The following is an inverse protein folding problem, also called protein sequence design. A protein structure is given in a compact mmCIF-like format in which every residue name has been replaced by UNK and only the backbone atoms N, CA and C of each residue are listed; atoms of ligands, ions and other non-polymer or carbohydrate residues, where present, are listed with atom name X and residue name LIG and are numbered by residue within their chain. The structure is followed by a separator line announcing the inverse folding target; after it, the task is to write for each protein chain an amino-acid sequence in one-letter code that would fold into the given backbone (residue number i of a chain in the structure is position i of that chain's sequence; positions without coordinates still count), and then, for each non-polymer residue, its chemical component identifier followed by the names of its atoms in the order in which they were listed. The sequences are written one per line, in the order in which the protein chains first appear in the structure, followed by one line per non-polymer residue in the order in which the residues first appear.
data_IF_680429199108
#
_entry.id   IF_680429199108
#
_cell.length_a   1.000
_cell.length_b   1.000
_cell.length_c   1.000
_cell.angle_alpha   90.00
_cell.angle_beta   90.00
_cell.angle_gamma   90.00
#
_symmetry.space_group_name_H-M   'P 1'
#
loop_
_entity.id
_entity.type
_entity.pdbx_description
1 polymer ?
#
# COMPACT_ATOMS: atom_id res chain seq x y z
N UNK A 1 4.53 5.48 -36.52
CA UNK A 1 4.07 4.42 -36.45
C UNK A 1 3.77 4.52 -35.06
N UNK A 2 2.46 3.89 -34.97
CA UNK A 2 1.35 4.14 -33.97
C UNK A 2 1.38 2.96 -33.09
N UNK A 3 2.06 2.92 -32.08
CA UNK A 3 1.58 2.09 -30.80
C UNK A 3 0.80 1.65 -30.27
N UNK A 4 -0.27 0.42 -31.32
CA UNK A 4 -1.25 -0.21 -30.14
C UNK A 4 -1.09 -0.43 -29.07
N UNK A 5 -1.39 0.78 -27.88
CA UNK A 5 -1.74 -0.22 -26.23
C UNK A 5 -2.74 -0.91 -26.28
N UNK A 6 -2.20 -1.98 -26.45
CA UNK A 6 -3.53 -2.96 -25.60
C UNK A 6 -3.77 -2.84 -24.90
N UNK A 7 -5.01 -2.57 -24.30
CA UNK A 7 -6.10 -2.78 -22.98
C UNK A 7 -5.30 -3.46 -22.11
N UNK A 8 -4.92 -3.29 -20.87
CA UNK A 8 -4.47 -4.55 -20.15
C UNK A 8 -5.68 -5.17 -19.83
N UNK A 9 -5.82 -6.55 -20.56
CA UNK A 9 -6.71 -7.17 -20.02
C UNK A 9 -7.47 -7.04 -18.30
N UNK A 10 -8.57 -7.37 -18.13
CA UNK A 10 -8.99 -7.14 -16.87
C UNK A 10 -8.13 -7.91 -15.72
N UNK A 11 -7.49 -7.24 -14.65
CA UNK A 11 -6.56 -8.14 -13.89
C UNK A 11 -7.87 -8.47 -13.21
N UNK A 12 -7.65 -10.02 -12.70
CA UNK A 12 -8.76 -10.98 -11.68
C UNK A 12 -7.65 -10.22 -10.30
N UNK A 13 -8.84 -9.60 -9.84
CA UNK A 13 -8.41 -9.46 -8.26
C UNK A 13 -8.74 -10.58 -7.38
N UNK A 14 -8.06 -11.56 -7.33
CA UNK A 14 -8.68 -13.19 -6.57
C UNK A 14 -7.90 -12.54 -4.99
N UNK A 15 -9.07 -11.79 -4.08
CA UNK A 15 -9.38 -11.65 -2.73
C UNK A 15 -10.73 -12.61 -2.45
N UNK A 16 -9.89 -13.28 -1.80
CA UNK A 16 -11.04 -14.00 -0.94
C UNK A 16 -11.15 -14.21 0.26
N UNK A 17 -11.03 -12.90 1.03
CA UNK A 17 -11.03 -13.00 2.31
C UNK A 17 -12.17 -12.18 2.79
N UNK A 18 -12.87 -12.81 4.03
CA UNK A 18 -14.23 -12.56 5.21
C UNK A 18 -13.54 -11.09 4.87
N UNK A 19 -12.44 -10.11 5.24
CA UNK A 19 -12.59 -8.90 5.59
C UNK A 19 -13.06 -8.19 4.50
N UNK A 20 -12.35 -8.55 3.00
CA UNK A 20 -12.48 -7.94 1.37
C UNK A 20 -14.16 -7.99 1.35
N UNK A 21 -14.66 -9.18 1.82
CA UNK A 21 -16.38 -9.59 1.17
C UNK A 21 -17.17 -7.74 2.08
N UNK A 22 -16.49 -7.98 3.11
CA UNK A 22 -17.67 -6.94 4.27
C UNK A 22 -16.73 -5.17 3.57
N UNK A 23 -15.62 -5.27 3.49
CA UNK A 23 -15.44 -3.59 3.13
C UNK A 23 -16.21 -3.66 1.51
N UNK A 24 -16.23 -4.68 0.39
CA UNK A 24 -17.05 -4.88 -0.48
C UNK A 24 -18.41 -3.92 -0.10
N UNK A 25 -19.55 -4.73 0.45
CA UNK A 25 -20.63 -4.21 1.22
C UNK A 25 -20.68 -2.62 1.92
N UNK A 26 -19.40 -2.20 2.21
CA UNK A 26 -19.86 -1.03 2.70
C UNK A 26 -19.44 0.22 2.25
N UNK A 27 -18.20 -0.25 0.76
CA UNK A 27 -18.36 0.32 -0.17
C UNK A 27 -19.33 0.36 -1.44
N UNK A 28 -20.05 -0.49 -1.44
CA UNK A 28 -21.17 -0.35 -2.82
C UNK A 28 -22.34 0.57 -1.47
N UNK A 29 -22.35 0.02 -0.10
CA UNK A 29 -23.58 0.91 0.29
C UNK A 29 -23.37 2.89 0.37
N UNK A 30 -22.01 3.13 0.51
CA UNK A 30 -21.31 4.55 0.39
C UNK A 30 -22.04 4.81 -0.83
N UNK A 31 -21.70 4.45 -2.23
CA UNK A 31 -21.46 4.61 -3.69
C UNK A 31 -22.77 4.74 -3.56
N UNK A 32 -23.81 4.21 -3.06
CA UNK A 32 -25.31 4.19 -3.64
C UNK A 32 -25.61 5.81 -2.85
N UNK A 33 -25.23 6.19 -1.86
CA UNK A 33 -25.24 7.18 -0.88
C UNK A 33 -24.34 8.68 -1.81
N UNK A 34 -23.12 8.69 -2.39
CA UNK A 34 -22.75 9.23 -2.78
C UNK A 34 -23.17 10.41 -3.79
N UNK A 35 -23.18 12.03 -3.43
CA UNK A 35 -23.53 12.70 -4.07
C UNK A 35 -22.89 13.15 -5.68
N UNK A 36 -23.71 13.10 -6.36
CA UNK A 36 -23.25 13.35 -7.23
C UNK A 36 -21.81 14.57 -8.27
N UNK A 37 -21.60 15.23 -6.94
CA UNK A 37 -20.66 16.58 -7.42
C UNK A 37 -18.67 15.73 -6.57
N UNK A 38 -19.40 14.59 -5.95
CA UNK A 38 -18.31 13.53 -5.78
C UNK A 38 -18.03 12.75 -6.91
N UNK A 39 -16.60 12.34 -7.44
CA UNK A 39 -15.90 12.24 -8.43
C UNK A 39 -14.32 11.62 -7.83
N UNK A 40 -14.06 10.31 -8.41
CA UNK A 40 -13.08 9.60 -8.43
C UNK A 40 -11.67 10.30 -7.56
N UNK A 41 -11.51 11.02 -8.93
CA UNK A 41 -10.48 11.99 -8.19
C UNK A 41 -10.34 12.93 -7.04
N UNK A 42 -11.51 13.30 -6.65
CA UNK A 42 -12.22 14.06 -5.82
C UNK A 42 -11.56 12.78 -4.26
N UNK A 43 -11.98 11.10 -4.51
CA UNK A 43 -11.60 10.67 -3.80
C UNK A 43 -10.25 10.58 -3.46
N UNK A 44 -9.29 10.36 -4.31
CA UNK A 44 -7.99 10.13 -4.42
C UNK A 44 -8.04 11.35 -3.46
N UNK A 45 -7.42 12.23 -4.02
CA UNK A 45 -7.05 13.42 -3.50
C UNK A 45 -7.70 13.57 -1.92
N UNK A 46 -8.85 12.73 -1.47
CA UNK A 46 -8.97 12.93 -0.11
C UNK A 46 -8.31 11.98 0.27
N UNK A 47 -8.00 10.89 -0.23
CA UNK A 47 -6.86 10.01 0.37
C UNK A 47 -5.62 10.22 0.65
N UNK A 48 -4.94 11.45 -0.45
CA UNK A 48 -4.30 11.96 -0.32
C UNK A 48 -3.72 12.98 0.97
N UNK A 49 -5.14 13.33 1.21
CA UNK A 49 -4.96 14.35 2.62
C UNK A 49 -4.85 13.53 3.84
N UNK A 50 -5.76 12.47 3.58
CA UNK A 50 -5.37 11.50 4.81
C UNK A 50 -3.93 10.91 4.94
N UNK A 51 -3.43 10.61 4.07
CA UNK A 51 -1.84 10.59 4.07
C UNK A 51 -1.14 11.74 4.80
N UNK A 52 -1.20 13.15 4.56
CA UNK A 52 -0.75 13.66 4.85
C UNK A 52 -1.45 14.41 6.59
N UNK A 53 -2.36 13.78 6.56
CA UNK A 53 -2.91 14.29 7.88
C UNK A 53 -2.08 12.59 8.84
N UNK A 54 -2.02 11.71 8.42
CA UNK A 54 -0.72 10.69 8.66
C UNK A 54 0.25 10.65 9.37
N UNK A 55 1.25 11.80 7.91
CA UNK A 55 2.29 12.30 8.43
C UNK A 55 2.43 13.47 9.62
N UNK A 56 1.76 13.96 9.54
CA UNK A 56 1.27 15.32 10.53
C UNK A 56 1.16 14.91 11.59
N UNK A 57 0.30 13.97 11.89
CA UNK A 57 0.33 13.48 12.78
C UNK A 57 1.57 12.59 13.89
N UNK A 58 2.22 11.95 13.55
CA UNK A 58 3.32 11.22 14.33
C UNK A 58 4.63 12.48 13.65
N UNK A 59 4.73 13.10 12.83
CA UNK A 59 5.39 14.41 13.18
C UNK A 59 5.16 15.02 14.24
N UNK A 60 3.84 15.52 14.29
CA UNK A 60 3.44 16.46 15.88
C UNK A 60 3.46 15.67 17.04
N UNK A 61 3.19 14.03 17.18
CA UNK A 61 4.00 13.27 18.40
C UNK A 61 4.96 13.45 19.28
N UNK A 62 5.76 13.76 18.61
CA UNK A 62 7.02 14.57 19.38
C UNK A 62 6.66 15.93 20.26
N UNK A 63 5.34 16.66 20.10
CA UNK A 63 5.23 17.22 21.17
C UNK A 63 4.51 17.03 21.98
N UNK A 64 3.09 15.65 22.09
CA UNK A 64 2.28 15.42 22.59
C UNK A 64 1.66 13.91 21.77
N UNK A 65 1.86 12.48 22.38
CA UNK A 65 1.42 11.95 21.99
C UNK A 65 0.04 11.63 21.22
N UNK A 66 -0.99 12.56 22.38
CA UNK A 66 -2.48 12.47 21.50
C UNK A 66 -2.19 12.76 20.15
N UNK A 67 -1.44 13.73 19.26
CA UNK A 67 -1.50 14.05 18.15
C UNK A 67 -1.32 12.35 17.28
N UNK A 68 -1.33 11.65 17.68
CA UNK A 68 -1.21 9.91 16.97
C UNK A 68 -2.66 9.93 17.15
N UNK A 69 -3.70 10.29 16.98
CA UNK A 69 -5.25 10.58 17.12
C UNK A 69 -5.45 10.75 15.52
N UNK A 70 -4.79 12.04 15.35
CA UNK A 70 -4.81 12.79 13.81
C UNK A 70 -3.78 11.57 13.03
N UNK A 71 -3.15 11.20 13.13
CA UNK A 71 -2.59 9.84 12.65
C UNK A 71 -3.72 8.79 12.26
N UNK A 72 -4.20 8.35 13.48
CA UNK A 72 -5.49 7.46 13.23
C UNK A 72 -6.46 7.91 12.21
N UNK A 73 -6.95 9.07 12.46
CA UNK A 73 -7.96 9.84 11.45
C UNK A 73 -7.31 9.78 10.24
N UNK A 74 -5.96 10.16 9.82
CA UNK A 74 -5.17 10.47 8.86
C UNK A 74 -5.50 8.78 7.57
N UNK A 75 -5.44 7.75 8.87
CA UNK A 75 -5.45 6.25 8.21
C UNK A 75 -6.98 6.21 7.39
N UNK A 76 -7.66 6.42 8.39
CA UNK A 76 -9.31 6.05 7.98
C UNK A 76 -10.11 7.21 6.37
N UNK A 77 -9.65 8.40 6.52
CA UNK A 77 -9.86 9.29 5.44
C UNK A 77 -8.95 9.01 4.26
N UNK A 78 -7.43 8.30 4.23
CA UNK A 78 -6.84 7.65 3.66
C UNK A 78 -7.33 5.93 3.09
N UNK A 79 -7.80 5.91 4.11
CA UNK A 79 -8.45 4.17 3.71
C UNK A 79 -9.87 4.58 2.53
N UNK A 80 -10.55 5.56 3.28
CA UNK A 80 -12.09 5.94 2.48
C UNK A 80 -11.72 6.39 1.11
N UNK A 81 -10.68 7.20 0.79
CA UNK A 81 -10.43 8.04 -0.34
C UNK A 81 -10.39 6.93 -1.51
N UNK A 82 -8.92 6.29 -0.86
CA UNK A 82 -8.59 4.93 -1.86
C UNK A 82 -9.44 4.31 -1.79
N UNK A 83 -9.64 3.39 -1.30
CA UNK A 83 -11.08 2.26 -1.08
C UNK A 83 -12.34 2.39 -1.87
N UNK A 84 -12.76 4.29 -2.14
CA UNK A 84 -13.85 4.26 -2.87
C UNK A 84 -14.03 5.02 -4.34
N UNK A 85 -12.68 5.73 -4.65
CA UNK A 85 -12.27 6.13 -6.06
C UNK A 85 -12.60 5.01 -7.25
N UNK A 86 -11.95 3.98 -6.68
CA UNK A 86 -12.38 2.66 -7.55
C UNK A 86 -13.73 2.29 -7.26
N UNK A 87 -13.99 2.11 -6.46
CA UNK A 87 -15.68 1.19 -6.23
C UNK A 87 -16.94 2.82 -6.71
N UNK A 88 -16.44 3.92 -6.57
CA UNK A 88 -17.16 4.81 -7.16
C UNK A 88 -17.10 4.98 -9.03
N UNK A 89 -16.03 5.16 -9.29
CA UNK A 89 -15.85 5.24 -11.04
C UNK A 89 -16.44 3.61 -11.57
N UNK A 90 -15.98 2.42 -10.76
CA UNK A 90 -17.16 0.92 -11.52
C UNK A 90 -18.75 1.29 -10.95
N UNK A 91 -19.09 1.86 -10.11
CA UNK A 91 -20.99 1.98 -9.69
C UNK A 91 -21.36 2.92 -10.36
N UNK A 92 -20.31 3.85 -10.69
CA UNK A 92 -21.17 4.88 -11.81
C UNK A 92 -20.85 4.73 -13.70
N UNK A 93 -20.06 3.51 -14.03
CA UNK A 93 -19.76 2.93 -14.77
C UNK A 93 -19.01 3.92 -15.47
N UNK A 94 -18.05 4.63 -15.27
CA UNK A 94 -17.04 5.99 -15.59
C UNK A 94 -15.84 5.91 -15.68
N UNK A 95 -15.32 4.30 -15.99
CA UNK A 95 -14.00 3.90 -15.34
C UNK A 95 -13.43 4.69 -16.50
N UNK A 96 -11.74 4.81 -15.58
CA UNK A 96 -10.14 5.25 -16.73
C UNK A 96 -9.25 4.29 -16.44
N UNK A 97 -9.64 3.31 -17.30
CA UNK A 97 -8.85 2.23 -16.33
C UNK A 97 -7.27 2.24 -16.40
N UNK A 98 -6.80 2.92 -18.16
CA UNK A 98 -5.02 3.60 -17.83
C UNK A 98 -5.20 4.70 -17.00
N UNK A 99 -5.63 5.62 -16.85
CA UNK A 99 -5.41 6.42 -15.96
C UNK A 99 -5.77 6.48 -15.03
N UNK A 100 -6.92 5.61 -14.31
CA UNK A 100 -6.61 5.04 -12.43
C UNK A 100 -5.96 4.35 -12.16
N UNK A 101 -5.21 3.44 -13.12
CA UNK A 101 -4.64 2.73 -12.34
C UNK A 101 -2.74 3.34 -12.28
N UNK A 102 -3.22 4.22 -13.22
CA UNK A 102 -1.44 4.84 -13.35
C UNK A 102 -1.78 6.41 -11.63
N UNK A 103 -2.49 7.26 -11.37
CA UNK A 103 -2.31 7.85 -10.50
C UNK A 103 -2.50 6.78 -9.25
N UNK A 104 -3.65 5.88 -8.87
CA UNK A 104 -3.99 4.94 -7.99
C UNK A 104 -2.68 4.68 -7.55
N UNK A 105 -1.59 4.29 -8.02
CA UNK A 105 -0.67 3.41 -7.55
C UNK A 105 0.46 4.53 -7.57
N UNK A 106 0.84 5.82 -8.30
CA UNK A 106 1.70 6.98 -7.89
C UNK A 106 0.99 7.32 -6.54
N UNK A 107 0.04 7.82 -6.37
CA UNK A 107 -0.73 8.12 -4.82
C UNK A 107 -0.53 6.70 -4.32
N UNK A 108 -0.75 5.83 -3.98
CA UNK A 108 -0.01 4.24 -3.17
C UNK A 108 1.73 4.69 -2.61
N UNK A 109 2.62 5.03 -3.90
CA UNK A 109 3.85 5.07 -3.37
C UNK A 109 4.51 6.62 -2.16
N UNK A 110 3.65 7.51 -2.81
CA UNK A 110 3.20 8.32 -1.96
C UNK A 110 3.12 8.70 -0.77
N UNK A 111 1.54 8.06 -0.65
CA UNK A 111 0.96 7.68 0.92
C UNK A 111 2.11 7.08 1.60
N UNK A 112 2.57 5.65 1.11
CA UNK A 112 3.67 4.88 1.91
C UNK A 112 4.45 5.77 2.06
N UNK A 113 5.36 6.71 1.56
CA UNK A 113 6.34 7.51 1.83
C UNK A 113 5.93 8.36 2.56
N UNK A 114 4.97 8.94 2.59
CA UNK A 114 4.35 9.69 3.73
C UNK A 114 4.39 9.04 5.35
N UNK A 115 3.48 8.17 5.39
CA UNK A 115 3.29 7.44 6.39
C UNK A 115 4.86 6.74 6.96
N UNK A 116 5.56 6.48 6.38
CA UNK A 116 6.77 5.70 6.64
C UNK A 116 7.76 6.88 7.01
N UNK A 117 7.75 8.11 6.29
CA UNK A 117 8.66 8.99 6.61
C UNK A 117 7.77 9.66 8.50
N UNK A 118 6.45 9.80 8.02
CA UNK A 118 6.06 10.46 9.43
C UNK A 118 6.74 9.35 10.86
N UNK A 119 6.29 8.54 10.66
CA UNK A 119 7.20 6.88 11.41
C UNK A 119 8.06 7.28 12.24
N UNK A 120 9.66 7.22 11.09
CA UNK A 120 10.10 7.60 11.26
C UNK A 120 11.26 8.92 11.74
N UNK A 121 10.04 10.01 11.65
CA UNK A 121 10.62 11.27 11.97
C UNK A 121 9.53 10.98 13.77
N UNK A 122 8.61 10.46 13.98
CA UNK A 122 8.08 10.56 15.55
C UNK A 122 9.27 9.84 16.59
N UNK A 123 8.77 10.14 17.39
CA UNK A 123 9.69 9.89 18.52
C UNK A 123 9.60 8.14 19.02
N UNK A 124 9.44 7.12 17.73
CA UNK A 124 8.64 5.77 18.40
C UNK A 124 9.50 4.87 17.67
N UNK A 125 10.01 5.57 16.31
CA UNK A 125 11.02 4.52 15.62
C UNK A 125 11.81 5.70 14.91
N UNK A 126 13.26 4.78 14.79
CA UNK A 126 14.33 5.72 14.01
C UNK A 126 13.94 5.58 12.35
N UNK A 127 14.70 6.62 12.16
CA UNK A 127 14.31 6.97 10.71
C UNK A 127 15.40 6.09 9.84
N UNK A 128 16.31 5.32 9.96
CA UNK A 128 17.02 4.63 8.91
C UNK A 128 16.06 2.97 8.96
N UNK A 129 15.57 2.46 10.44
CA UNK A 129 14.41 1.37 10.25
C UNK A 129 13.59 1.33 9.24
N UNK A 130 12.28 3.23 9.73
CA UNK A 130 11.24 3.27 9.17
C UNK A 130 11.76 3.68 7.33
N UNK A 131 12.56 3.74 6.72
CA UNK A 131 13.73 3.85 5.52
C UNK A 131 13.80 2.47 5.26
N UNK A 132 14.28 1.01 5.96
CA UNK A 132 14.40 -0.39 5.64
C UNK A 132 13.08 -0.62 4.90
N UNK A 133 11.90 -0.15 6.01
CA UNK A 133 10.55 -0.46 5.75
C UNK A 133 9.80 0.33 4.39
N UNK A 134 10.35 1.11 4.01
CA UNK A 134 9.87 1.80 2.92
C UNK A 134 10.71 1.33 1.72
N UNK A 135 11.84 0.97 1.96
CA UNK A 135 12.47 0.24 0.59
C UNK A 135 12.21 -1.24 0.52
N UNK A 136 11.47 -1.64 1.59
CA UNK A 136 11.08 -3.41 1.09
C UNK A 136 9.46 -2.95 0.38
N UNK A 137 8.85 -2.14 1.08
CA UNK A 137 7.37 -1.95 0.44
C UNK A 137 7.57 -1.74 -1.34
N UNK A 138 8.60 -0.36 -1.08
CA UNK A 138 8.61 -0.32 -2.76
C UNK A 138 9.32 -1.27 -3.59
N UNK A 139 10.31 -1.68 -3.06
CA UNK A 139 11.01 -3.09 -4.02
C UNK A 139 9.81 -4.23 -4.19
N UNK A 140 9.38 -4.73 -3.28
CA UNK A 140 7.82 -5.24 -3.28
C UNK A 140 6.70 -4.95 -4.56
N UNK A 141 6.69 -3.54 -4.11
CA UNK A 141 5.86 -3.07 -5.47
C UNK A 141 6.40 -2.60 -6.80
N UNK A 142 7.66 -2.24 -6.77
CA UNK A 142 7.98 -2.81 -8.21
C UNK A 142 8.23 -4.10 -8.57
N UNK A 143 8.03 -5.15 -7.71
CA UNK A 143 8.31 -6.63 -8.33
C UNK A 143 6.52 -6.64 -9.11
N UNK A 144 5.91 -6.36 -8.08
CA UNK A 144 4.69 -6.66 -8.47
C UNK A 144 4.22 -5.68 -9.97
N UNK A 145 4.77 -4.77 -10.04
CA UNK A 145 4.67 -3.80 -11.43
C UNK A 145 5.36 -4.78 -12.61
N UNK A 146 6.51 -4.82 -12.74
CA UNK A 146 7.27 -5.70 -13.75
C UNK A 146 6.38 -7.11 -13.85
N UNK A 147 6.24 -8.02 -12.90
CA UNK A 147 5.26 -8.94 -13.20
C UNK A 147 4.13 -9.16 -13.75
N UNK A 148 3.49 -7.92 -13.22
CA UNK A 148 2.11 -7.70 -14.28
C UNK A 148 2.56 -7.42 -15.51
N UNK A 149 3.68 -6.63 -16.17
CA UNK A 149 3.78 -6.56 -17.31
C UNK A 149 4.38 -7.44 -18.37
N UNK A 150 5.30 -8.68 -17.83
CA UNK A 150 5.94 -9.36 -18.15
C UNK A 150 5.15 -10.64 -18.35
N UNK A 151 4.29 -10.81 -17.77
CA UNK A 151 4.02 -12.53 -17.15
C UNK A 151 2.07 -11.91 -17.34
N UNK A 152 1.47 -10.78 -17.76
CA UNK A 152 0.01 -10.81 -17.12
C UNK A 152 -0.21 -11.04 -16.47
N UNK A 153 0.27 -11.10 -14.76
CA UNK A 153 -0.12 -11.52 -13.47
C UNK A 153 -0.05 -10.22 -12.61
N UNK A 154 -1.24 -9.75 -12.05
CA UNK A 154 -0.57 -9.16 -11.29
C UNK A 154 -1.55 -9.46 -9.66
N UNK A 155 -0.45 -10.08 -9.08
CA UNK A 155 -0.26 -10.37 -7.73
C UNK A 155 0.07 -8.99 -6.62
N UNK A 156 -0.69 -8.38 -5.75
CA UNK A 156 -0.29 -7.82 -5.05
C UNK A 156 -1.01 -8.08 -3.21
N UNK A 157 -1.33 -9.59 -3.45
CA UNK A 157 -1.49 -10.28 -1.88
C UNK A 157 -0.32 -11.57 -1.83
N UNK A 158 1.01 -10.71 -0.95
CA UNK A 158 2.28 -11.48 -0.87
C UNK A 158 1.82 -11.74 0.54
N UNK A 159 1.85 -12.80 1.09
CA UNK A 159 1.39 -13.66 2.36
C UNK A 159 0.02 -13.32 2.80
N UNK A 160 -1.12 -13.39 1.47
CA UNK A 160 -2.95 -13.36 2.12
C UNK A 160 -2.97 -11.98 2.75
N UNK A 161 -2.00 -11.01 3.03
CA UNK A 161 -2.42 -9.13 3.38
C UNK A 161 -2.58 -8.71 2.29
N UNK A 162 -3.89 -8.13 2.05
CA UNK A 162 -3.85 -7.04 1.63
C UNK A 162 -3.99 -5.62 1.64
N UNK A 163 -4.14 -4.59 1.01
CA UNK A 163 -3.83 -3.19 1.69
C UNK A 163 -4.66 -2.73 2.83
N UNK A 164 -5.90 -3.48 3.39
CA UNK A 164 -7.15 -3.04 4.08
C UNK A 164 -5.65 -3.69 5.59
N UNK A 165 -5.67 -5.02 5.41
CA UNK A 165 -4.91 -5.74 6.79
C UNK A 165 -3.86 -5.09 6.95
N UNK A 166 -3.03 -4.09 5.88
CA UNK A 166 -1.82 -3.74 6.33
C UNK A 166 -2.16 -2.30 7.54
N UNK A 167 -2.70 -1.24 6.58
CA UNK A 167 -3.29 -0.54 7.29
C UNK A 167 -3.92 -0.52 9.01
N UNK A 168 -4.76 -1.71 9.13
CA UNK A 168 -5.54 -2.03 10.11
C UNK A 168 -4.08 -2.37 11.20
N UNK A 169 -2.96 -2.86 10.94
CA UNK A 169 -1.87 -3.80 11.37
C UNK A 169 -1.01 -1.84 11.73
N UNK A 170 -0.78 -0.94 11.22
CA UNK A 170 -0.10 -0.14 11.05
C UNK A 170 -1.10 1.02 12.06
N UNK A 171 -2.80 0.87 12.36
CA UNK A 171 -3.61 1.62 13.11
C UNK A 171 -3.13 0.92 14.90
N UNK A 172 -3.22 -0.37 14.89
CA UNK A 172 -2.58 -1.01 15.69
C UNK A 172 -1.13 -0.99 16.35
N UNK A 173 -0.40 -0.45 15.65
CA UNK A 173 1.00 -0.31 16.33
C UNK A 173 0.39 1.56 16.59
N UNK A 174 -0.33 2.48 16.28
CA UNK A 174 -0.12 3.76 16.44
C UNK A 174 -0.85 3.86 17.89
N UNK A 175 -1.96 2.92 18.14
CA UNK A 175 -2.34 2.63 19.47
C UNK A 175 -1.30 2.14 20.11
N UNK A 176 -0.89 1.42 20.22
CA UNK A 176 0.37 0.70 21.05
C UNK A 176 1.35 1.53 21.31
N UNK A 177 1.50 2.71 20.26
CA UNK A 177 2.31 3.88 20.56
C UNK A 177 2.16 4.72 21.16
N UNK A 178 0.74 4.93 21.39
CA UNK A 178 -0.17 5.94 22.01
C UNK A 178 -0.15 5.30 23.64
N UNK A 179 -0.40 4.03 23.81
CA UNK A 179 -0.70 3.37 24.83
C UNK A 179 0.87 3.18 25.78
N UNK A 180 1.87 2.91 25.86
CA UNK A 180 3.04 2.45 25.61
C UNK A 180 3.92 3.18 25.87
N UNK A 181 4.16 4.69 25.35
CA UNK A 181 4.85 5.43 24.97
C UNK A 181 6.39 5.75 24.09
N UNK A 182 7.06 5.94 24.07
CA UNK A 182 8.41 6.02 23.72
C UNK A 182 9.23 5.06 24.77
N UNK A 183 9.29 4.21 24.78
CA UNK A 183 10.04 3.39 25.69
C UNK A 183 11.29 3.07 25.73
N UNK A 184 12.50 2.74 26.76
CA UNK A 184 13.75 2.47 26.59
C UNK A 184 13.84 1.67 25.53
N UNK A 185 15.06 1.62 24.65
CA UNK A 185 14.90 0.82 23.62
C UNK A 185 15.73 -0.64 24.55
N UNK A 186 15.36 -2.03 23.59
CA UNK A 186 16.11 -2.75 24.27
C UNK A 186 17.50 -2.74 23.36
N UNK A 187 18.22 -3.53 24.47
CA UNK A 187 20.05 -2.84 23.52
C UNK A 187 20.42 -1.36 23.59
N UNK A 188 19.27 -0.61 23.94
CA UNK A 188 19.80 0.66 24.73
C UNK A 188 19.68 1.37 23.65
N UNK A 189 19.36 1.12 22.18
CA UNK A 189 19.35 1.74 21.53
C UNK A 189 17.92 2.31 20.25
N UNK A 190 17.56 0.61 20.14
CA UNK A 190 16.40 0.57 19.33
C UNK A 190 14.98 -0.21 20.38
N UNK A 191 13.98 0.44 19.67
CA UNK A 191 12.45 0.40 20.56
C UNK A 191 12.03 -0.86 20.35
N UNK A 192 11.12 -1.41 21.16
CA UNK A 192 10.15 -2.65 20.22
C UNK A 192 9.47 -2.31 19.34
N UNK A 193 9.62 -0.86 18.72
CA UNK A 193 8.41 -0.25 17.60
C UNK A 193 10.08 -0.31 16.20
N UNK A 194 10.99 -0.26 16.73
CA UNK A 194 11.83 -0.46 15.85
C UNK A 194 11.94 -1.89 15.29
N UNK A 195 12.03 -2.65 16.90
CA UNK A 195 12.18 -4.21 16.30
C UNK A 195 10.80 -4.75 15.03
N UNK A 196 10.26 -3.98 15.68
CA UNK A 196 8.88 -4.34 14.86
C UNK A 196 8.76 -4.44 13.46
N UNK A 197 8.98 -2.71 12.97
CA UNK A 197 8.86 -1.99 12.01
C UNK A 197 10.24 -2.57 11.09
N UNK A 198 11.29 -2.65 11.64
CA UNK A 198 12.41 -3.15 10.80
C UNK A 198 11.79 -4.57 10.48
N UNK A 199 11.78 -5.72 11.17
CA UNK A 199 11.62 -6.90 10.86
C UNK A 199 10.37 -7.01 9.99
N UNK A 200 9.73 -5.95 9.84
CA UNK A 200 8.55 -6.38 8.95
C UNK A 200 9.04 -5.56 7.49
N UNK A 201 9.76 -4.25 7.56
CA UNK A 201 10.67 -4.27 6.37
C UNK A 201 12.10 -5.27 5.76
N UNK A 202 12.53 -5.58 6.44
CA UNK A 202 12.82 -7.26 5.89
C UNK A 202 12.97 -8.43 5.71
N UNK A 203 11.52 -8.52 6.23
CA UNK A 203 10.69 -9.72 5.73
C UNK A 203 10.08 -9.04 4.14
N UNK A 204 10.07 -7.99 4.11
CA UNK A 204 9.75 -7.36 3.16
C UNK A 204 10.79 -7.52 1.94
N UNK A 205 11.61 -7.24 1.63
CA UNK A 205 13.47 -7.18 1.19
C UNK A 205 13.46 -8.83 1.22
N UNK A 206 13.19 -9.35 1.69
CA UNK A 206 13.04 -10.83 1.93
C UNK A 206 12.61 -11.77 1.20
N UNK A 207 11.55 -10.88 0.66
CA UNK A 207 10.16 -11.55 -0.23
C UNK A 207 10.45 -10.86 -1.43
N UNK A 208 10.63 -10.13 -1.21
CA UNK A 208 11.57 -9.10 -2.57
C UNK A 208 12.21 -9.87 -3.69
N UNK A 209 13.19 -10.41 -2.61
CA UNK A 209 14.69 -11.05 -3.37
C UNK A 209 14.24 -12.57 -4.21
N UNK A 210 13.16 -13.42 -3.03
CA UNK A 210 12.72 -14.81 -3.22
C UNK A 210 12.16 -14.71 -4.55
N UNK A 211 10.75 -13.87 -4.30
CA UNK A 211 9.93 -14.01 -5.96
C UNK A 211 10.40 -13.26 -7.13
N UNK A 212 11.72 -12.20 -6.77
CA UNK A 212 12.29 -12.23 -7.77
C UNK A 212 13.60 -12.60 -8.77
N UNK A 213 14.02 -13.88 -7.78
CA UNK A 213 14.35 -15.28 -8.20
C UNK A 213 13.80 -16.01 -8.55
N UNK A 214 12.72 -16.63 -8.09
CA UNK A 214 11.57 -17.96 -8.99
C UNK A 214 11.06 -16.73 -9.77
N UNK A 215 10.35 -15.81 -9.79
CA UNK A 215 10.02 -14.82 -11.30
C UNK A 215 10.78 -15.02 -12.76
N UNK A 216 12.10 -14.28 -11.75
CA UNK A 216 13.60 -14.23 -13.49
C UNK A 216 13.51 -16.10 -13.48
N UNK A 217 13.99 -17.11 -12.96
CA UNK A 217 14.01 -18.92 -12.97
C UNK A 217 12.95 -18.91 -14.24
N UNK A 218 11.22 -18.58 -14.11
CA UNK A 218 10.22 -19.20 -14.75
C UNK A 218 10.36 -18.20 -15.80
N UNK A 219 10.46 -16.70 -16.32
CA UNK A 219 11.17 -16.18 -17.69
C UNK A 219 11.69 -16.87 -18.42
N UNK A 220 13.47 -16.78 -17.95
CA UNK A 220 14.40 -17.36 -18.37
C UNK A 220 13.69 -19.22 -18.93
N UNK A 221 13.02 -19.83 -18.45
CA UNK A 221 12.51 -20.79 -18.97
C UNK A 221 12.01 -20.65 -20.40
N UNK A 222 10.70 -19.99 -20.24
CA UNK A 222 9.53 -19.72 -20.92
C UNK A 222 10.58 -19.04 -22.28
N UNK A 223 10.85 -18.26 -21.85
CA UNK A 223 12.22 -17.97 -23.46
C UNK A 223 13.13 -18.77 -23.81
N UNK A 224 13.69 -19.32 -23.45
CA UNK A 224 14.37 -20.87 -23.40
C UNK A 224 13.58 -21.62 -24.41
N UNK A 225 12.51 -22.19 -23.84
CA UNK A 225 11.42 -23.17 -24.36
C UNK A 225 11.18 -22.36 -26.32
N UNK A 226 10.91 -20.91 -26.35
CA UNK A 226 10.57 -20.43 -26.99
C UNK A 226 11.50 -19.89 -28.36
N UNK A 227 12.94 -20.18 -27.93
CA UNK A 227 13.86 -19.74 -28.78
C UNK A 227 14.36 -21.62 -28.94
N UNK A 228 14.17 -22.89 -28.36
CA UNK A 228 14.44 -24.31 -28.87
C UNK A 228 13.34 -24.47 -29.86
N UNK A 229 11.82 -23.81 -29.94
CA UNK A 229 11.00 -24.28 -31.62
C UNK A 229 11.12 -22.96 -32.17
N UNK A 230 12.01 -22.25 -32.39
CA UNK A 230 13.08 -21.49 -33.64
C UNK A 230 13.80 -22.22 -34.11
N UNK A 231 14.32 -22.78 -33.75
CA UNK A 231 15.79 -23.82 -34.51
C UNK A 231 15.13 -24.86 -34.84
#
# INVERSE_FOLDING_TARGET
MSVKLEAPAALCRIQQNWLAANERRILNWLCQRMPGWVTPDRLTATGMIGAGMTFAGYVASNADAAWLLVAILGYLVQWFGDSMDGSLAWYRRIERPSYGYFIDHSCDGLATLLILAGIGLSPFVSMDVALIALAGYLLLSIHAFLSARVLGEFKLSYLSAGPTELRIMLIGLTVMMMMLGAGPGFFGTWSGFDLFVGGVGSILILLFVGQTCVTGRRLARIDGEKLNRRT
#
